data_IF_497427925108
#
_entry.id   IF_497427925108
#
_cell.length_a   1.000
_cell.length_b   1.000
_cell.length_c   1.000
_cell.angle_alpha   90.00
_cell.angle_beta   90.00
_cell.angle_gamma   90.00
#
_symmetry.space_group_name_H-M   'P 1'
#
loop_
_entity.id
_entity.type
_entity.pdbx_description
1 polymer ?
#
# COMPACT_ATOMS: atom_id res chain seq x y z
N UNK A 1 6.42 -16.06 7.59
CA UNK A 1 7.51 -15.62 8.69
C UNK A 1 8.24 -14.33 7.73
N UNK A 2 7.73 -12.62 8.33
CA UNK A 2 8.77 -11.91 7.81
C UNK A 2 9.68 -11.99 8.70
N UNK A 3 11.24 -12.02 8.84
CA UNK A 3 12.07 -11.87 9.67
C UNK A 3 11.65 -10.69 10.25
N UNK A 4 11.79 -10.59 11.36
CA UNK A 4 11.39 -9.24 12.37
C UNK A 4 12.63 -8.89 12.76
N UNK A 5 14.09 -9.15 11.83
CA UNK A 5 15.43 -7.97 11.75
C UNK A 5 15.56 -7.68 10.41
N UNK A 6 15.11 -7.57 9.37
CA UNK A 6 15.07 -6.76 8.10
C UNK A 6 15.11 -5.43 8.43
N UNK A 7 15.87 -4.68 8.88
CA UNK A 7 15.74 -2.96 8.71
C UNK A 7 15.98 -2.60 7.17
N UNK A 8 16.61 -3.80 6.28
CA UNK A 8 16.24 -3.18 4.75
C UNK A 8 14.97 -3.08 4.46
N UNK A 9 14.03 -4.31 5.19
CA UNK A 9 12.76 -3.89 4.68
C UNK A 9 11.81 -3.18 5.25
N UNK A 10 12.45 -2.88 6.64
CA UNK A 10 11.24 -1.88 7.08
C UNK A 10 11.78 -0.27 6.28
N UNK A 11 13.19 0.21 5.86
CA UNK A 11 13.67 1.15 4.93
C UNK A 11 12.84 1.40 3.85
N UNK A 12 12.26 0.11 2.83
CA UNK A 12 11.73 -0.24 1.79
C UNK A 12 10.51 1.24 2.08
N UNK A 13 9.47 1.26 3.17
CA UNK A 13 8.41 1.88 3.46
C UNK A 13 8.55 3.43 3.57
N UNK A 14 10.23 3.70 3.98
CA UNK A 14 10.43 5.08 4.48
C UNK A 14 10.45 6.12 3.45
N UNK A 15 10.55 5.72 2.12
CA UNK A 15 10.07 6.78 1.49
C UNK A 15 8.86 7.02 0.91
N UNK A 16 8.00 5.94 1.37
CA UNK A 16 6.27 5.77 1.24
C UNK A 16 5.73 6.72 2.07
N UNK A 17 6.28 6.94 3.63
CA UNK A 17 5.41 7.81 4.44
C UNK A 17 5.89 9.07 4.50
N UNK A 18 7.10 9.17 3.87
CA UNK A 18 8.04 10.94 3.78
C UNK A 18 6.91 11.68 3.72
N UNK A 19 6.68 13.05 4.15
CA UNK A 19 5.68 14.16 3.70
C UNK A 19 4.46 13.68 4.00
N UNK A 20 3.86 12.62 4.52
CA UNK A 20 2.61 11.99 4.41
C UNK A 20 2.04 12.27 5.76
N UNK A 21 0.52 13.11 5.62
CA UNK A 21 0.44 13.07 7.67
C UNK A 21 -0.55 11.77 8.05
N UNK A 22 -0.42 11.22 9.19
CA UNK A 22 -0.78 10.61 10.03
C UNK A 22 -1.17 10.70 10.96
N UNK A 23 -2.65 10.92 11.46
CA UNK A 23 -3.23 10.90 12.39
C UNK A 23 -3.85 9.80 13.24
N UNK A 24 -3.24 9.93 14.26
CA UNK A 24 -3.17 8.40 15.28
C UNK A 24 -3.63 8.97 16.69
N UNK A 25 -4.66 8.48 16.72
CA UNK A 25 -5.57 8.58 18.10
C UNK A 25 -5.10 7.20 19.35
N UNK A 26 -4.55 7.86 20.31
CA UNK A 26 -4.03 7.29 21.52
C UNK A 26 -5.31 6.99 22.49
N UNK A 27 -5.63 6.21 23.24
CA UNK A 27 -6.69 5.78 24.01
C UNK A 27 -6.19 5.93 25.57
N UNK A 28 -5.47 6.93 25.79
CA UNK A 28 -4.43 7.24 26.58
C UNK A 28 -5.29 7.34 27.83
N UNK A 29 -6.85 6.99 28.08
CA UNK A 29 -7.49 7.07 29.25
C UNK A 29 -6.96 5.49 29.65
N UNK A 30 -7.17 4.76 28.73
CA UNK A 30 -7.36 2.96 29.15
C UNK A 30 -6.14 2.35 29.04
N UNK A 31 -4.86 2.82 28.51
CA UNK A 31 -3.47 1.84 28.02
C UNK A 31 -2.88 2.57 29.27
N UNK A 32 -1.98 1.60 29.29
CA UNK A 32 -0.99 1.53 30.64
C UNK A 32 0.47 2.80 29.96
N UNK A 33 0.88 2.94 30.95
CA UNK A 33 1.95 4.22 30.70
C UNK A 33 3.10 3.81 30.02
N UNK A 34 3.21 2.58 30.06
CA UNK A 34 4.55 1.73 29.64
C UNK A 34 4.23 1.64 27.66
N UNK A 35 2.48 1.13 27.45
CA UNK A 35 2.71 1.08 26.21
C UNK A 35 2.21 2.58 25.28
N UNK A 36 1.87 3.35 25.75
CA UNK A 36 2.06 4.53 25.71
C UNK A 36 3.82 5.30 25.32
N UNK A 37 4.30 5.03 26.12
CA UNK A 37 5.90 5.29 25.52
C UNK A 37 6.59 5.00 25.01
N UNK A 38 6.19 3.22 24.87
CA UNK A 38 6.40 2.96 23.74
C UNK A 38 6.39 3.10 22.32
N UNK A 39 4.89 3.22 21.89
CA UNK A 39 4.38 3.66 21.31
C UNK A 39 4.57 5.23 20.55
N UNK A 40 5.10 6.17 21.47
CA UNK A 40 5.57 7.30 21.63
C UNK A 40 6.80 7.41 21.20
N UNK A 41 7.52 6.08 21.45
CA UNK A 41 9.10 5.84 20.68
C UNK A 41 8.91 5.31 19.07
N UNK A 42 7.85 4.67 18.86
CA UNK A 42 8.07 4.34 17.38
C UNK A 42 7.50 4.99 17.13
N UNK A 43 6.28 6.31 17.25
CA UNK A 43 6.24 7.75 16.54
C UNK A 43 7.33 8.67 16.81
N UNK A 44 8.08 8.68 17.50
CA UNK A 44 9.56 9.45 17.23
C UNK A 44 10.27 9.38 15.82
N UNK A 45 10.60 7.93 15.90
CA UNK A 45 11.29 7.08 14.87
C UNK A 45 10.05 7.31 13.39
N UNK A 46 9.10 7.47 13.40
CA UNK A 46 8.49 7.81 12.14
C UNK A 46 8.12 9.52 11.98
N UNK A 47 8.65 10.07 12.62
CA UNK A 47 8.89 11.71 12.59
C UNK A 47 10.01 11.40 12.09
N UNK A 48 11.02 11.32 12.55
CA UNK A 48 12.72 11.01 11.93
C UNK A 48 12.48 10.91 10.63
N UNK A 49 12.25 10.13 10.26
CA UNK A 49 11.87 9.31 8.55
C UNK A 49 11.32 10.24 7.91
N UNK A 50 10.55 11.10 8.76
CA UNK A 50 10.11 12.61 7.59
C UNK A 50 7.91 12.23 7.93
N UNK A 51 7.37 11.36 8.41
CA UNK A 51 6.34 11.46 8.65
C UNK A 51 5.78 12.53 9.82
N UNK A 52 4.61 13.09 8.97
CA UNK A 52 3.87 14.29 9.50
C UNK A 52 2.65 13.80 10.95
N UNK A 53 3.03 14.15 11.47
CA UNK A 53 1.94 13.06 13.06
C UNK A 53 1.18 14.26 13.74
N UNK A 54 -0.28 13.68 13.72
CA UNK A 54 -1.08 14.41 14.79
C UNK A 54 -1.38 13.14 15.89
N UNK A 55 -1.30 13.88 16.87
CA UNK A 55 -1.15 12.98 18.04
C UNK A 55 -2.78 13.22 18.83
N UNK A 56 -3.80 12.29 18.97
CA UNK A 56 -4.66 12.58 19.29
C UNK A 56 -5.27 11.69 21.20
N UNK A 57 -5.28 12.65 21.49
CA UNK A 57 -5.54 12.03 23.13
C UNK A 57 -7.51 11.18 23.24
N UNK A 58 -7.33 10.37 23.25
CA UNK A 58 -8.52 9.72 23.81
C UNK A 58 -9.01 8.92 25.26
N UNK A 59 -9.42 9.91 25.78
CA UNK A 59 -9.73 10.34 27.33
C UNK A 59 -8.10 10.33 27.67
N UNK A 60 -8.00 10.41 29.23
CA UNK A 60 -6.58 11.05 29.80
C UNK A 60 -6.37 12.23 29.58
N UNK A 61 -5.39 12.56 30.69
CA UNK A 61 -4.89 14.42 30.64
C UNK A 61 -4.30 14.49 29.04
N UNK A 62 -4.56 15.00 28.41
CA UNK A 62 -3.45 15.99 27.32
C UNK A 62 -2.79 16.36 27.47
N UNK A 63 -2.13 16.65 29.05
CA UNK A 63 -0.68 17.54 29.33
C UNK A 63 -0.16 16.15 29.63
N UNK A 64 -0.38 15.33 30.09
CA UNK A 64 0.73 13.81 30.16
C UNK A 64 0.80 13.32 28.86
N UNK A 65 -0.21 13.37 28.16
CA UNK A 65 0.56 12.41 26.71
C UNK A 65 1.53 13.97 25.69
N UNK A 66 1.38 15.43 26.02
CA UNK A 66 2.00 16.58 25.78
C UNK A 66 3.36 16.36 26.52
N UNK A 67 3.64 16.04 27.78
CA UNK A 67 4.54 16.12 28.23
C UNK A 67 5.75 14.37 27.91
N UNK A 68 5.25 13.83 28.10
CA UNK A 68 5.78 12.62 27.19
C UNK A 68 6.29 12.60 25.63
N UNK A 69 5.37 13.12 25.07
CA UNK A 69 6.22 13.21 24.29
C UNK A 69 7.54 14.36 23.47
N UNK A 70 7.43 15.42 24.69
CA UNK A 70 9.07 16.01 24.65
C UNK A 70 9.76 15.29 25.47
N UNK A 71 9.60 13.94 26.40
CA UNK A 71 10.56 12.96 26.93
C UNK A 71 11.10 12.07 25.93
N UNK A 72 10.27 11.85 24.88
CA UNK A 72 10.68 10.73 23.37
C UNK A 72 11.00 12.58 22.29
N UNK A 73 11.13 12.99 23.02
CA UNK A 73 12.34 14.24 21.76
C UNK A 73 11.75 14.29 20.12
N UNK A 74 9.92 13.82 20.44
CA UNK A 74 9.31 14.61 19.72
C UNK A 74 8.81 15.91 19.49
N UNK A 75 9.20 16.63 18.52
CA UNK A 75 8.92 18.01 18.48
C UNK A 75 7.46 18.35 18.16
N UNK A 76 6.79 18.27 18.95
CA UNK A 76 5.75 18.69 19.31
C UNK A 76 4.74 20.28 20.04
N UNK A 77 3.81 20.36 19.44
CA UNK A 77 3.12 21.85 19.59
C UNK A 77 1.88 21.12 19.98
N UNK A 78 0.87 21.85 20.96
CA UNK A 78 -0.52 21.57 21.02
C UNK A 78 -1.26 22.37 20.28
N UNK A 79 -2.15 21.72 20.29
CA UNK A 79 -3.73 22.20 19.32
C UNK A 79 -4.26 22.82 20.52
N UNK A 80 -4.57 24.18 20.34
CA UNK A 80 -5.21 25.13 21.36
C UNK A 80 -6.82 24.46 21.38
N UNK A 81 -7.43 23.58 20.37
CA UNK A 81 -8.93 23.38 20.58
C UNK A 81 -8.69 21.98 20.45
N UNK A 82 -9.95 21.41 20.37
CA UNK A 82 -10.18 19.92 20.04
C UNK A 82 -10.12 19.60 18.94
N UNK A 83 -9.86 18.33 18.45
CA UNK A 83 -9.73 17.60 17.07
C UNK A 83 -11.21 17.88 16.56
N UNK A 84 -11.73 18.27 15.10
CA UNK A 84 -13.08 18.94 14.71
C UNK A 84 -13.34 19.94 15.15
N UNK A 85 -13.32 21.18 16.37
CA UNK A 85 -13.65 22.01 16.29
C UNK A 85 -13.31 22.96 15.08
N UNK A 86 -13.95 24.23 14.52
CA UNK A 86 -13.69 24.78 13.33
C UNK A 86 -12.39 25.44 13.86
N UNK A 87 -11.57 25.88 12.74
CA UNK A 87 -10.43 26.60 12.70
C UNK A 87 -9.02 25.32 13.05
N UNK A 88 -9.49 24.36 13.67
CA UNK A 88 -8.50 23.02 13.89
C UNK A 88 -7.88 22.75 13.14
N UNK A 89 -8.17 22.50 11.57
CA UNK A 89 -7.17 22.14 10.88
C UNK A 89 -6.53 23.14 10.16
N UNK A 90 -6.95 24.42 10.13
CA UNK A 90 -5.65 25.81 10.04
C UNK A 90 -4.31 26.05 10.64
N UNK A 91 -5.12 25.50 12.23
CA UNK A 91 -4.06 25.74 13.35
C UNK A 91 -3.34 24.45 13.30
N UNK A 92 -3.45 23.34 12.64
CA UNK A 92 -2.45 21.81 12.88
C UNK A 92 -1.99 22.23 11.59
N UNK A 93 -2.46 22.92 10.12
CA UNK A 93 -1.66 23.04 9.36
C UNK A 93 -0.37 23.85 9.42
N UNK A 94 -0.75 25.06 10.00
CA UNK A 94 0.25 25.88 10.74
C UNK A 94 1.58 25.09 11.85
N UNK A 95 0.98 24.21 12.02
CA UNK A 95 1.88 23.44 13.21
C UNK A 95 2.96 22.39 12.48
N UNK A 96 2.02 21.32 11.51
CA UNK A 96 3.04 20.72 10.39
C UNK A 96 3.73 21.61 9.92
N UNK A 97 3.46 22.93 8.97
CA UNK A 97 4.03 23.66 8.67
C UNK A 97 5.49 24.12 9.19
N UNK A 98 5.82 24.02 10.63
CA UNK A 98 7.16 24.46 11.46
C UNK A 98 7.86 23.16 11.50
N UNK A 99 7.39 21.78 11.04
CA UNK A 99 7.98 20.54 11.16
C UNK A 99 7.53 20.02 12.71
N UNK A 100 6.57 20.18 13.27
CA UNK A 100 6.20 19.53 14.39
C UNK A 100 4.81 19.11 14.35
N UNK A 101 5.16 17.77 15.36
CA UNK A 101 4.03 17.28 15.37
C UNK A 101 2.99 17.78 16.44
N UNK A 102 1.45 17.72 15.68
CA UNK A 102 0.33 18.34 16.26
C UNK A 102 0.35 17.51 17.35
N UNK A 103 -0.29 17.74 18.72
CA UNK A 103 -0.69 17.03 20.10
C UNK A 103 -2.19 17.49 20.13
N UNK A 104 -3.14 16.83 19.91
CA UNK A 104 -4.39 17.70 20.48
C UNK A 104 -5.66 16.99 21.29
N UNK A 105 -6.46 17.31 21.74
CA UNK A 105 -7.85 16.80 22.63
C UNK A 105 -8.41 15.77 21.54
N UNK A 106 -8.73 15.00 21.73
CA UNK A 106 -9.88 13.90 20.55
C UNK A 106 -10.73 13.36 21.62
N UNK A 107 -11.22 14.00 22.77
CA UNK A 107 -12.18 13.87 23.47
C UNK A 107 -13.38 13.35 23.42
N UNK A 108 -14.06 12.92 22.03
CA UNK A 108 -14.94 12.72 21.95
C UNK A 108 -15.44 11.38 22.22
N UNK A 109 -16.71 10.92 22.43
CA UNK A 109 -17.38 9.58 22.95
C UNK A 109 -16.79 8.40 21.96
N UNK A 110 -16.30 8.59 20.72
CA UNK A 110 -16.17 7.40 19.87
C UNK A 110 -14.82 8.34 19.29
N UNK A 111 -13.57 7.12 19.50
CA UNK A 111 -12.52 6.88 18.71
C UNK A 111 -12.71 7.04 17.23
N UNK A 112 -13.56 7.18 16.59
CA UNK A 112 -13.74 6.96 15.23
C UNK A 112 -14.96 7.84 14.68
N UNK A 113 -15.46 8.61 15.71
CA UNK A 113 -16.40 9.92 15.68
C UNK A 113 -16.42 10.57 14.49
N UNK A 114 -17.29 10.94 13.76
CA UNK A 114 -17.52 11.65 12.76
C UNK A 114 -16.61 12.91 12.81
N UNK A 115 -16.27 13.75 13.60
CA UNK A 115 -15.64 14.78 13.77
C UNK A 115 -14.07 14.92 13.46
N UNK A 116 -13.62 13.57 13.91
CA UNK A 116 -12.11 13.19 13.72
C UNK A 116 -11.82 13.14 12.62
N UNK A 117 -13.08 12.26 12.01
CA UNK A 117 -12.88 11.94 10.53
C UNK A 117 -12.84 13.26 9.61
N UNK A 118 -13.92 13.97 10.14
CA UNK A 118 -13.56 15.05 9.35
C UNK A 118 -12.45 15.84 9.31
N UNK A 119 -11.86 15.72 10.18
CA UNK A 119 -10.77 16.54 10.63
C UNK A 119 -9.45 15.73 9.94
N UNK A 120 -9.78 14.37 9.80
CA UNK A 120 -8.64 13.44 9.33
C UNK A 120 -8.77 13.56 7.70
N UNK A 121 -9.96 13.93 7.19
CA UNK A 121 -10.02 14.70 5.72
C UNK A 121 -9.51 16.01 5.35
N UNK A 122 -9.78 16.72 6.34
CA UNK A 122 -9.80 18.18 5.88
C UNK A 122 -7.95 18.71 5.88
N UNK A 123 -7.28 17.80 7.11
CA UNK A 123 -6.12 18.07 6.86
C UNK A 123 -4.97 16.96 5.91
N UNK A 124 -6.02 16.31 4.99
CA UNK A 124 -5.30 15.47 3.91
C UNK A 124 -4.78 14.41 4.69
N UNK A 125 -4.94 13.95 5.57
CA UNK A 125 -3.92 12.29 6.33
C UNK A 125 -4.26 11.08 5.24
N UNK A 126 -3.48 10.11 5.20
CA UNK A 126 -3.50 9.43 4.52
C UNK A 126 -3.70 8.08 4.91
N UNK A 127 -3.78 7.97 6.60
CA UNK A 127 -4.23 7.32 7.59
C UNK A 127 -4.73 7.69 8.68
N UNK A 128 -5.67 7.42 9.54
CA UNK A 128 -6.30 7.32 10.75
C UNK A 128 -5.45 6.02 11.60
N UNK A 129 -5.28 5.88 12.38
CA UNK A 129 -4.61 4.96 13.35
C UNK A 129 -5.21 5.19 14.75
N UNK A 130 -6.09 4.25 15.07
CA UNK A 130 -6.55 4.09 16.47
C UNK A 130 -5.97 3.15 17.06
N UNK A 131 -5.01 3.31 18.19
CA UNK A 131 -4.33 2.66 19.45
C UNK A 131 -5.46 2.78 20.64
N UNK A 132 -5.85 1.54 20.91
CA UNK A 132 -7.22 0.99 21.53
C UNK A 132 -6.95 -0.09 22.42
N UNK A 133 -7.63 -0.19 23.73
CA UNK A 133 -7.33 -1.46 24.27
C UNK A 133 -8.36 -2.26 23.73
N UNK A 134 -9.14 -2.04 22.82
CA UNK A 134 -10.00 -3.26 22.30
C UNK A 134 -9.57 -3.47 21.25
N UNK A 135 -10.15 -4.81 20.63
CA UNK A 135 -9.60 -4.69 18.90
C UNK A 135 -10.36 -5.33 18.23
N UNK A 136 -10.53 -5.15 17.22
CA UNK A 136 -11.18 -5.91 15.57
C UNK A 136 -11.02 -7.49 15.69
N UNK A 137 -11.40 -8.02 15.89
CA UNK A 137 -11.12 -9.93 15.94
C UNK A 137 -12.06 -10.19 14.79
N UNK A 138 -11.93 -10.79 13.91
CA UNK A 138 -12.93 -11.98 13.22
C UNK A 138 -12.45 -13.49 13.29
N UNK A 139 -13.50 -14.47 14.20
CA UNK A 139 -13.09 -15.49 14.60
C UNK A 139 -11.96 -15.36 15.72
N UNK A 140 -12.19 -14.49 16.21
CA UNK A 140 -10.78 -14.30 17.03
C UNK A 140 -9.22 -14.38 16.90
N UNK A 141 -9.45 -13.84 15.31
CA UNK A 141 -8.08 -13.53 15.54
C UNK A 141 -8.15 -11.78 14.88
N UNK A 142 -7.05 -11.21 14.84
CA UNK A 142 -6.66 -10.53 14.44
C UNK A 142 -7.18 -10.23 12.97
N UNK A 143 -7.87 -9.32 11.16
CA UNK A 143 -7.82 -9.73 10.02
C UNK A 143 -6.78 -8.57 9.12
N UNK A 144 -5.85 -8.61 8.91
CA UNK A 144 -5.01 -7.88 7.84
C UNK A 144 -5.71 -6.67 7.30
N UNK A 145 -6.40 -7.22 6.38
CA UNK A 145 -7.29 -5.81 5.60
C UNK A 145 -8.84 -6.36 5.66
N UNK A 146 -9.65 -5.39 5.64
CA UNK A 146 -10.93 -5.27 5.60
C UNK A 146 -11.31 -4.52 4.89
N UNK A 147 -12.02 -4.69 3.34
CA UNK A 147 -12.47 -3.84 2.68
C UNK A 147 -14.05 -3.29 3.20
N UNK A 148 -14.23 -1.58 2.95
CA UNK A 148 -15.30 -0.97 3.82
C UNK A 148 -16.45 -1.39 3.09
N UNK A 149 -16.30 -2.31 1.82
CA UNK A 149 -17.85 -2.39 1.10
C UNK A 149 -18.15 -3.78 1.37
N UNK A 150 -17.24 -4.72 2.22
CA UNK A 150 -17.54 -5.99 2.94
C UNK A 150 -17.88 -5.81 4.11
N UNK A 151 -17.78 -4.92 5.25
CA UNK A 151 -17.42 -4.65 6.37
C UNK A 151 -18.71 -4.86 7.36
N UNK A 152 -19.73 -4.45 6.57
CA UNK A 152 -21.00 -4.80 7.08
C UNK A 152 -21.78 -6.43 6.65
N UNK A 153 -21.62 -7.60 5.85
CA UNK A 153 -21.70 -8.12 5.66
C UNK A 153 -20.69 -9.26 6.48
N UNK A 154 -19.94 -8.60 6.76
CA UNK A 154 -18.61 -9.64 8.14
C UNK A 154 -19.34 -9.32 9.36
N UNK A 155 -19.54 -8.18 9.99
CA UNK A 155 -20.24 -7.93 11.13
C UNK A 155 -21.53 -8.68 11.03
N UNK A 156 -22.37 -9.35 10.08
CA UNK A 156 -23.27 -9.98 10.55
C UNK A 156 -23.16 -11.76 10.40
N UNK A 157 -22.02 -11.90 9.62
CA UNK A 157 -21.74 -13.58 9.30
C UNK A 157 -20.89 -14.03 10.17
N UNK A 158 -20.25 -13.34 11.05
CA UNK A 158 -18.83 -13.68 11.74
C UNK A 158 -19.09 -13.62 13.43
N UNK A 159 -18.44 -14.17 14.07
CA UNK A 159 -18.84 -13.54 15.37
C UNK A 159 -16.81 -12.40 15.73
N UNK A 160 -17.69 -11.37 15.29
CA UNK A 160 -16.79 -10.20 15.82
C UNK A 160 -16.58 -9.38 16.73
N UNK A 161 -15.39 -9.63 17.51
CA UNK A 161 -15.36 -8.70 18.53
C UNK A 161 -15.19 -7.45 17.75
N UNK A 162 -15.30 -6.01 18.23
CA UNK A 162 -15.52 -4.55 17.93
C UNK A 162 -15.97 -4.34 16.68
N UNK A 163 -17.45 -5.25 16.76
CA UNK A 163 -17.83 -4.69 15.43
C UNK A 163 -18.47 -3.75 15.21
N UNK A 164 -18.47 -2.90 16.30
CA UNK A 164 -18.75 -1.12 16.22
C UNK A 164 -17.70 -0.42 15.16
N UNK A 165 -16.46 -1.08 15.76
CA UNK A 165 -15.24 0.27 15.10
C UNK A 165 -15.24 -0.62 14.20
N UNK A 166 -15.37 -1.58 13.93
CA UNK A 166 -15.39 -2.52 12.17
C UNK A 166 -16.48 -1.24 11.48
N UNK A 167 -17.15 -1.09 11.72
CA UNK A 167 -18.32 -0.49 11.28
C UNK A 167 -18.09 1.01 11.26
N UNK A 168 -18.02 1.69 12.76
CA UNK A 168 -17.08 3.02 11.89
C UNK A 168 -16.35 3.43 11.38
N UNK A 169 -14.98 2.38 11.68
CA UNK A 169 -13.76 2.98 10.60
C UNK A 169 -14.38 2.31 8.93
N UNK A 170 -15.30 1.42 9.07
CA UNK A 170 -15.71 1.05 7.32
C UNK A 170 -16.41 2.85 6.92
N UNK A 171 -16.84 3.58 7.67
CA UNK A 171 -17.81 4.58 7.56
C UNK A 171 -16.91 5.55 7.16
N UNK A 172 -15.67 5.93 7.96
CA UNK A 172 -14.83 6.84 7.71
C UNK A 172 -14.04 6.43 6.83
N UNK A 173 -13.58 5.32 6.14
CA UNK A 173 -13.52 5.08 4.99
C UNK A 173 -13.96 5.29 3.42
N UNK A 174 -15.27 4.72 3.66
CA UNK A 174 -16.81 5.60 2.64
C UNK A 174 -16.61 6.72 2.78
N UNK A 175 -16.80 7.59 3.49
CA UNK A 175 -16.42 9.13 3.66
C UNK A 175 -14.89 9.75 2.93
N UNK A 176 -14.11 8.89 2.68
CA UNK A 176 -12.94 9.17 2.09
C UNK A 176 -11.54 9.26 2.62
N UNK A 177 -11.56 8.39 4.13
CA UNK A 177 -10.53 8.25 4.33
C UNK A 177 -9.66 6.99 4.03
N UNK A 178 -8.57 7.28 3.23
CA UNK A 178 -7.74 6.13 2.52
C UNK A 178 -7.67 5.06 3.44
N UNK A 179 -7.31 5.11 4.71
CA UNK A 179 -7.38 4.13 5.39
C UNK A 179 -7.38 4.16 6.93
N UNK A 180 -7.88 3.56 7.75
CA UNK A 180 -8.40 3.41 8.90
C UNK A 180 -7.67 2.25 9.58
N UNK A 181 -7.04 2.22 10.65
CA UNK A 181 -6.11 1.29 11.25
C UNK A 181 -6.27 1.23 12.93
N UNK A 182 -6.86 0.02 12.93
CA UNK A 182 -7.74 0.06 14.88
C UNK A 182 -6.78 -1.26 15.31
N UNK A 183 -5.96 -1.12 16.27
CA UNK A 183 -4.91 -1.53 16.72
C UNK A 183 -4.97 -1.72 18.45
N UNK A 184 -4.56 -2.94 18.78
CA UNK A 184 -4.58 -3.21 20.45
C UNK A 184 -3.52 -2.31 20.53
N UNK A 185 -3.55 -1.20 21.46
CA UNK A 185 -2.23 -0.44 22.19
C UNK A 185 -1.25 -1.31 23.04
N UNK A 186 -1.93 -2.27 23.56
CA UNK A 186 -1.21 -2.89 24.89
C UNK A 186 -0.58 -3.93 24.00
N UNK A 187 -0.68 -4.67 23.00
CA UNK A 187 0.34 -5.08 22.28
C UNK A 187 1.87 -4.06 21.86
N UNK A 188 3.03 -4.90 23.03
CA UNK A 188 4.02 -4.19 22.39
C UNK A 188 4.51 -4.38 21.08
N UNK A 189 5.11 -3.49 20.35
CA UNK A 189 5.61 -3.02 18.71
C UNK A 189 4.62 -2.79 18.17
N UNK A 190 2.83 -3.09 18.38
CA UNK A 190 2.24 -3.19 17.73
C UNK A 190 2.21 -1.95 16.30
N UNK A 191 2.71 -0.46 16.38
CA UNK A 191 2.60 0.41 15.25
C UNK A 191 3.80 0.01 14.19
N UNK A 192 5.02 -0.73 14.62
CA UNK A 192 5.87 -0.85 13.71
C UNK A 192 5.72 -2.25 12.80
N UNK A 193 5.10 -3.13 13.58
CA UNK A 193 4.81 -4.52 13.06
C UNK A 193 3.57 -3.94 12.08
N UNK A 194 2.63 -3.20 12.25
CA UNK A 194 1.31 -2.94 11.08
C UNK A 194 1.91 -2.06 10.17
N UNK A 195 2.88 -1.35 10.29
CA UNK A 195 3.33 -0.08 9.67
C UNK A 195 4.60 0.10 8.19
N UNK A 196 5.20 -1.71 9.01
CA UNK A 196 6.21 -2.38 8.29
C UNK A 196 6.56 -3.22 7.97
N UNK A 197 4.81 -4.01 8.30
CA UNK A 197 4.80 -5.83 7.30
C UNK A 197 3.98 -5.33 6.68
N UNK A 198 4.03 -6.37 5.96
CA UNK A 198 3.41 -7.16 4.14
C UNK A 198 1.96 -7.34 4.63
N UNK A 199 1.85 -7.83 5.86
CA UNK A 199 1.20 -9.02 6.76
C UNK A 199 -0.30 -8.35 7.92
N UNK A 200 0.72 -6.72 8.23
CA UNK A 200 -0.01 -5.91 9.94
C UNK A 200 -0.42 -7.16 10.53
N UNK A 201 -0.52 -6.82 11.70
CA UNK A 201 -0.98 -7.21 12.92
C UNK A 201 -2.23 -6.76 13.34
N UNK A 202 -2.55 -6.03 13.15
CA UNK A 202 -4.20 -5.34 13.30
C UNK A 202 -5.12 -5.06 12.29
N UNK A 203 -5.87 -4.24 12.44
CA UNK A 203 -7.34 -4.83 11.53
C UNK A 203 -7.31 -3.04 10.70
N UNK A 204 -6.86 -3.38 9.68
CA UNK A 204 -6.48 -2.38 8.62
C UNK A 204 -8.14 -2.14 7.55
N UNK A 205 -9.11 -1.40 7.78
CA UNK A 205 -9.56 -1.28 6.90
C UNK A 205 -9.75 0.20 5.52
N UNK A 206 -10.12 -0.06 4.27
CA UNK A 206 -9.81 0.29 3.38
C UNK A 206 -10.80 0.83 2.65
N UNK A 207 -10.76 1.97 1.98
CA UNK A 207 -12.15 2.68 0.88
C UNK A 207 -12.11 1.75 -0.03
N UNK A 208 -11.44 1.90 -1.29
CA UNK A 208 -10.72 1.70 -2.19
C UNK A 208 -10.25 0.24 -2.47
N UNK A 209 -9.40 -0.45 -3.82
CA UNK A 209 -8.85 -1.72 -4.02
C UNK A 209 -7.51 -1.07 -3.49
N UNK A 210 -7.07 -1.38 -1.97
CA UNK A 210 -5.79 -1.58 -1.77
C UNK A 210 -4.75 -1.64 -2.45
N UNK A 211 -5.01 -3.05 -3.45
CA UNK A 211 -4.33 -3.28 -4.08
C UNK A 211 -5.09 -3.04 -5.48
N UNK A 212 -5.03 -2.13 -6.44
CA UNK A 212 -5.18 -1.45 -7.84
C UNK A 212 -3.87 -2.08 -8.96
N UNK A 213 -4.69 -2.40 -9.95
CA UNK A 213 -3.58 -2.39 -11.38
C UNK A 213 -4.45 -0.83 -12.30
N UNK A 214 -3.45 -0.11 -12.41
CA UNK A 214 -3.60 0.91 -13.40
C UNK A 214 -2.81 1.64 -14.76
N UNK A 215 -2.61 2.11 -15.64
CA UNK A 215 -1.75 2.79 -16.09
C UNK A 215 -0.98 3.40 -15.53
N UNK A 216 0.71 3.27 -16.27
CA UNK A 216 1.89 3.84 -15.38
C UNK A 216 2.04 5.35 -15.64
N UNK A 217 2.34 6.24 -14.51
CA UNK A 217 1.87 7.44 -14.90
C UNK A 217 3.86 7.77 -14.80
N UNK A 218 4.04 8.90 -15.15
CA UNK A 218 5.64 9.63 -15.46
C UNK A 218 6.33 9.68 -14.31
N UNK A 219 5.81 9.78 -12.81
CA UNK A 219 5.84 9.65 -11.40
C UNK A 219 6.46 8.34 -11.66
N UNK A 220 6.02 7.44 -11.61
CA UNK A 220 6.31 5.98 -11.23
C UNK A 220 7.64 5.48 -12.06
N UNK A 221 8.10 6.08 -13.19
CA UNK A 221 9.10 5.43 -14.28
C UNK A 221 10.03 5.41 -13.57
N UNK A 222 10.77 6.08 -12.43
CA UNK A 222 11.79 5.99 -11.57
C UNK A 222 11.86 4.41 -10.82
N UNK A 223 10.83 4.64 -10.39
CA UNK A 223 10.46 3.34 -9.04
C UNK A 223 10.17 1.91 -10.20
N UNK A 224 9.65 2.51 -11.29
CA UNK A 224 9.92 1.08 -12.49
C UNK A 224 11.17 0.65 -12.86
N UNK A 225 12.27 1.61 -13.32
CA UNK A 225 13.36 1.25 -13.78
C UNK A 225 14.10 0.76 -12.84
N UNK A 226 14.30 1.32 -11.12
CA UNK A 226 14.71 0.59 -10.03
C UNK A 226 14.04 -1.19 -9.68
N UNK A 227 12.98 -1.26 -10.17
CA UNK A 227 12.60 -2.49 -10.23
C UNK A 227 13.59 -3.67 -11.31
N UNK A 228 12.70 -3.29 -12.45
CA UNK A 228 13.50 -3.66 -13.86
C UNK A 228 14.97 -3.60 -13.31
N UNK A 229 15.36 -3.08 -13.26
CA UNK A 229 17.83 -2.76 -12.82
C UNK A 229 17.26 -3.75 -11.76
N UNK A 230 16.78 -3.97 -10.90
CA UNK A 230 17.21 -4.57 -9.82
C UNK A 230 17.23 -6.65 -10.35
N UNK A 231 16.13 -5.78 -11.22
CA UNK A 231 15.55 -7.68 -11.52
C UNK A 231 16.36 -7.91 -13.02
N UNK A 232 16.94 -6.99 -13.73
CA UNK A 232 18.10 -7.32 -15.19
C UNK A 232 19.60 -8.35 -14.32
N UNK A 233 19.49 -7.66 -13.18
CA UNK A 233 20.88 -8.22 -12.90
C UNK A 233 20.69 -9.76 -12.19
N UNK A 234 19.19 -10.11 -11.80
CA UNK A 234 19.15 -11.53 -11.13
C UNK A 234 18.52 -12.61 -12.38
N UNK A 235 17.29 -11.95 -12.99
CA UNK A 235 16.53 -13.00 -14.10
C UNK A 235 16.88 -12.16 -15.62
N UNK A 236 18.22 -11.20 -16.08
CA UNK A 236 18.41 -10.96 -17.86
C UNK A 236 16.80 -10.26 -18.21
N UNK A 237 15.72 -9.81 -17.35
CA UNK A 237 15.58 -8.81 -18.53
C UNK A 237 15.93 -7.51 -19.44
N UNK A 238 15.34 -7.19 -20.50
CA UNK A 238 16.36 -6.08 -21.09
C UNK A 238 16.01 -4.89 -20.37
N UNK A 239 17.15 -4.37 -20.87
CA UNK A 239 17.59 -3.05 -20.34
C UNK A 239 16.96 -1.84 -20.31
N UNK A 240 15.82 -1.11 -20.16
CA UNK A 240 15.20 0.06 -20.73
C UNK A 240 15.62 1.48 -19.86
N UNK A 241 16.12 2.56 -20.91
CA UNK A 241 16.04 3.78 -20.02
C UNK A 241 14.88 4.68 -20.10
N UNK A 242 14.83 5.71 -19.60
CA UNK A 242 13.47 6.18 -19.10
C UNK A 242 12.40 6.69 -19.96
N UNK A 243 13.28 7.63 -21.11
CA UNK A 243 12.79 7.69 -22.53
C UNK A 243 12.29 6.44 -23.42
N UNK A 244 12.93 4.91 -23.24
CA UNK A 244 11.67 3.86 -23.80
C UNK A 244 10.71 3.86 -23.12
N UNK A 245 10.71 4.06 -21.54
CA UNK A 245 9.61 3.64 -20.86
C UNK A 245 8.76 4.63 -21.43
N UNK A 246 9.26 6.18 -21.64
CA UNK A 246 8.33 7.26 -21.76
C UNK A 246 7.40 7.14 -22.90
N UNK A 247 8.17 7.20 -24.20
CA UNK A 247 7.56 6.38 -25.46
C UNK A 247 6.63 5.88 -25.28
N UNK A 248 6.61 4.65 -24.82
CA UNK A 248 5.64 3.72 -24.89
C UNK A 248 4.74 3.61 -22.80
N UNK A 249 4.48 4.82 -22.44
CA UNK A 249 4.05 4.50 -21.08
C UNK A 249 2.42 4.05 -21.12
N UNK A 250 1.33 3.85 -22.46
CA UNK A 250 0.40 3.79 -22.58
C UNK A 250 0.37 2.21 -22.92
N UNK A 251 1.40 1.72 -22.56
CA UNK A 251 1.40 -0.15 -22.79
C UNK A 251 1.48 -0.82 -21.75
N UNK A 252 1.86 0.14 -20.82
CA UNK A 252 2.16 -0.50 -19.47
C UNK A 252 1.11 0.15 -18.38
N UNK A 253 1.31 -1.19 -17.76
CA UNK A 253 0.24 -1.36 -16.54
C UNK A 253 1.04 -1.73 -15.13
N UNK A 254 0.86 -0.51 -14.10
CA UNK A 254 1.45 -1.24 -12.85
C UNK A 254 0.60 -1.37 -11.53
N UNK A 255 1.12 -2.10 -11.10
CA UNK A 255 0.16 -3.11 -9.73
C UNK A 255 0.59 -1.82 -8.27
N UNK A 256 -0.23 -1.33 -7.89
CA UNK A 256 0.22 -0.30 -6.61
C UNK A 256 -0.51 -1.08 -5.86
N UNK A 257 0.33 -1.06 -4.61
CA UNK A 257 -0.57 -1.21 -2.98
C UNK A 257 -0.24 -0.04 -2.32
N UNK A 258 -1.64 0.91 -1.79
CA UNK A 258 -1.25 2.12 -0.94
C UNK A 258 0.03 3.42 -2.31
N UNK A 259 -0.68 3.35 -3.80
CA UNK A 259 0.00 4.15 -4.42
C UNK A 259 1.62 3.45 -5.26
N UNK A 260 2.18 2.60 -4.09
CA UNK A 260 3.45 2.43 -4.18
C UNK A 260 3.00 1.20 -5.08
N UNK A 261 4.43 1.28 -6.05
CA UNK A 261 4.34 0.23 -7.71
C UNK A 261 4.88 -1.15 -6.78
N UNK A 262 4.40 -2.03 -7.18
CA UNK A 262 4.70 -3.42 -6.03
C UNK A 262 4.71 -4.62 -7.42
N UNK A 263 4.37 -3.80 -8.70
CA UNK A 263 4.62 -5.27 -10.06
C UNK A 263 4.42 -4.29 -10.96
N UNK A 264 4.73 -4.81 -12.14
CA UNK A 264 4.40 -4.32 -13.79
C UNK A 264 4.14 -5.57 -14.65
N UNK A 265 3.60 -5.32 -15.58
CA UNK A 265 3.71 -5.80 -16.33
C UNK A 265 3.29 -4.66 -18.06
N UNK A 266 3.99 -5.28 -19.13
CA UNK A 266 3.37 -3.81 -20.28
C UNK A 266 2.59 -4.94 -21.54
N UNK A 267 1.94 -4.57 -22.33
CA UNK A 267 1.03 -4.92 -23.07
C UNK A 267 1.77 -4.42 -24.65
N UNK A 268 2.85 -4.82 -25.51
CA UNK A 268 3.23 -4.34 -26.72
C UNK A 268 2.36 -4.88 -28.03
N UNK A 269 1.60 -3.93 -28.57
CA UNK A 269 1.14 -4.52 -29.77
C UNK A 269 1.28 -4.45 -30.90
N UNK A 270 1.14 -5.29 -31.81
CA UNK A 270 1.29 -5.86 -33.29
C UNK A 270 0.62 -5.80 -34.22
N UNK A 271 -0.05 -4.89 -34.83
CA UNK A 271 -1.31 -3.95 -35.45
C UNK A 271 -1.55 -5.80 -36.81
N UNK A 272 -0.19 -5.27 -37.59
CA UNK A 272 -0.02 -6.02 -38.49
C UNK A 272 -0.06 -7.20 -38.54
N UNK A 273 0.06 -8.35 -37.74
CA UNK A 273 0.16 -9.72 -37.19
C UNK A 273 -1.18 -9.69 -36.22
N UNK A 274 -2.41 -8.87 -35.88
CA UNK A 274 -3.14 -9.31 -34.53
C UNK A 274 -2.92 -9.91 -33.48
N UNK A 275 -2.00 -9.56 -33.01
CA UNK A 275 -1.04 -9.92 -32.04
C UNK A 275 -0.46 -9.14 -30.69
N UNK A 276 -0.54 -8.93 -29.52
CA UNK A 276 0.16 -8.37 -28.70
C UNK A 276 1.17 -9.61 -27.66
N UNK A 277 1.87 -8.69 -27.39
CA UNK A 277 3.12 -9.41 -26.23
C UNK A 277 3.02 -9.17 -24.94
N UNK A 278 3.01 -9.91 -23.96
CA UNK A 278 2.86 -9.42 -22.52
C UNK A 278 3.96 -9.82 -22.14
N UNK A 279 4.43 -8.41 -22.24
CA UNK A 279 6.11 -8.39 -21.69
C UNK A 279 6.40 -7.47 -20.67
N UNK A 280 7.79 -7.35 -20.15
CA UNK A 280 8.31 -6.83 -18.93
C UNK A 280 6.75 -7.20 -17.29
N UNK A 281 7.18 -8.39 -17.33
CA UNK A 281 6.27 -9.05 -16.10
C UNK A 281 7.13 -8.89 -15.40
N UNK A 282 6.88 -7.98 -14.10
CA UNK A 282 8.02 -8.29 -12.88
C UNK A 282 6.80 -8.05 -11.94
N UNK A 283 7.10 -8.27 -10.77
CA UNK A 283 6.73 -8.62 -9.07
C UNK A 283 7.86 -8.63 -8.21
N UNK A 284 7.91 -7.47 -7.12
CA UNK A 284 8.95 -7.33 -6.13
C UNK A 284 9.01 -8.47 -5.73
N UNK A 285 10.28 -9.00 -5.25
CA UNK A 285 10.51 -10.11 -3.94
C UNK A 285 9.59 -10.54 -3.28
N UNK A 286 9.58 -9.24 -2.29
CA UNK A 286 8.47 -9.04 -1.12
C UNK A 286 7.00 -9.63 -0.96
N UNK A 287 6.64 -9.43 -2.52
CA UNK A 287 5.12 -9.30 -2.71
C UNK A 287 5.08 -10.57 -3.83
N UNK A 288 5.97 -11.36 -3.87
CA UNK A 288 5.64 -12.66 -4.62
C UNK A 288 5.30 -13.64 -4.29
N UNK A 289 4.57 -14.69 -4.83
CA UNK A 289 3.68 -15.72 -4.13
C UNK A 289 2.18 -15.54 -3.81
N UNK A 290 1.89 -13.95 -4.20
CA UNK A 290 0.69 -13.73 -3.80
C UNK A 290 -0.43 -13.89 -5.10
N UNK A 291 -0.04 -14.23 -5.84
CA UNK A 291 -1.00 -14.41 -7.48
C UNK A 291 -0.98 -12.88 -8.15
N UNK A 292 -0.10 -12.28 -7.68
CA UNK A 292 0.45 -11.31 -8.61
C UNK A 292 0.57 -10.92 -9.87
N UNK A 293 1.47 -11.79 -10.11
CA UNK A 293 1.52 -12.09 -11.62
C UNK A 293 0.49 -12.91 -12.32
N UNK A 294 -0.19 -13.20 -11.82
CA UNK A 294 -1.37 -13.80 -12.86
C UNK A 294 -2.35 -12.53 -12.78
N UNK A 295 -2.53 -11.95 -11.78
CA UNK A 295 -3.75 -10.84 -12.44
C UNK A 295 -3.12 -9.38 -12.71
N UNK A 296 -1.57 -9.98 -13.03
CA UNK A 296 -1.17 -8.11 -13.96
C UNK A 296 -1.20 -9.21 -15.30
N UNK A 297 -1.23 -10.15 -15.37
CA UNK A 297 -1.21 -10.70 -16.94
C UNK A 297 -2.68 -11.12 -17.28
N UNK A 298 -3.68 -10.97 -16.50
CA UNK A 298 -4.92 -11.14 -16.79
C UNK A 298 -5.26 -10.25 -17.39
N UNK A 299 -5.24 -8.58 -16.75
CA UNK A 299 -5.53 -7.30 -16.90
C UNK A 299 -5.04 -7.17 -17.85
N UNK A 300 -3.42 -7.63 -18.10
CA UNK A 300 -3.18 -7.43 -19.92
C UNK A 300 -3.93 -8.36 -21.14
N UNK A 301 -4.04 -9.62 -20.60
CA UNK A 301 -5.59 -10.36 -21.50
C UNK A 301 -7.04 -9.77 -21.76
N UNK A 302 -7.24 -8.63 -20.39
CA UNK A 302 -8.21 -8.23 -20.99
C UNK A 302 -7.95 -6.59 -21.52
N UNK A 303 -7.16 -6.13 -21.59
CA UNK A 303 -6.94 -5.26 -22.15
C UNK A 303 -6.26 -5.63 -23.91
N UNK A 304 -6.04 -6.92 -23.99
CA UNK A 304 -6.00 -7.10 -25.43
C UNK A 304 -7.18 -7.65 -26.00
N UNK A 305 -8.03 -8.28 -25.21
CA UNK A 305 -9.19 -8.55 -25.79
C UNK A 305 -10.20 -7.39 -26.16
N UNK A 306 -9.98 -6.03 -25.00
CA UNK A 306 -10.79 -4.70 -25.36
C UNK A 306 -10.66 -4.37 -26.98
N UNK A 307 -9.09 -4.40 -27.21
CA UNK A 307 -8.43 -4.11 -28.25
C UNK A 307 -9.09 -4.98 -29.84
N UNK A 308 -9.46 -5.83 -29.28
CA UNK A 308 -9.98 -6.86 -30.68
C UNK A 308 -8.85 -7.50 -30.79
N UNK A 309 -7.81 -8.14 -30.06
CA UNK A 309 -6.79 -8.55 -30.35
C UNK A 309 -6.61 -10.20 -30.01
N UNK A 310 -7.14 -11.40 -30.71
CA UNK A 310 -7.41 -12.69 -30.41
C UNK A 310 -6.45 -13.51 -29.92
N UNK A 311 -4.85 -13.09 -29.70
CA UNK A 311 -3.67 -13.78 -29.58
C UNK A 311 -2.48 -13.13 -28.94
N UNK A 312 -2.42 -13.47 -27.90
CA UNK A 312 -1.59 -12.57 -26.99
C UNK A 312 0.03 -13.92 -27.39
N UNK A 313 1.32 -13.48 -27.18
CA UNK A 313 2.11 -14.59 -26.65
C UNK A 313 3.34 -13.62 -25.80
N UNK A 314 3.77 -14.38 -24.81
CA UNK A 314 5.53 -13.61 -23.93
C UNK A 314 6.68 -15.04 -23.90
N UNK A 315 7.59 -14.05 -23.89
CA UNK A 315 8.55 -14.52 -23.89
C UNK A 315 9.67 -14.45 -22.40
N UNK A 316 9.99 -16.14 -22.47
CA UNK A 316 10.99 -16.36 -20.87
C UNK A 316 11.80 -16.73 -20.88
N UNK A 317 13.11 -16.84 -19.97
CA UNK A 317 13.95 -17.34 -19.76
C UNK A 317 13.81 -18.51 -18.14
N UNK A 318 13.28 -18.13 -17.05
CA UNK A 318 12.47 -18.17 -16.38
C UNK A 318 11.89 -18.95 -15.64
N UNK A 319 10.62 -18.12 -16.52
CA UNK A 319 8.91 -18.09 -16.11
C UNK A 319 7.88 -19.28 -16.62
N UNK A 320 8.75 -20.13 -17.53
CA UNK A 320 8.28 -21.01 -18.10
C UNK A 320 6.75 -21.80 -17.21
N UNK A 321 7.06 -22.52 -16.37
CA UNK A 321 6.10 -22.84 -15.54
C UNK A 321 5.05 -22.16 -14.69
N UNK A 322 5.91 -20.72 -15.00
CA UNK A 322 4.46 -19.56 -14.54
C UNK A 322 3.23 -19.50 -15.46
N UNK A 323 4.00 -19.32 -16.84
CA UNK A 323 2.93 -18.97 -17.85
C UNK A 323 2.16 -20.41 -18.67
N UNK A 324 2.67 -21.12 -18.51
CA UNK A 324 2.56 -22.77 -18.69
C UNK A 324 1.03 -23.36 -17.65
N UNK A 325 1.33 -23.27 -16.65
CA UNK A 325 0.76 -24.01 -15.14
C UNK A 325 0.07 -22.98 -14.54
N UNK A 326 0.14 -21.86 -14.25
CA UNK A 326 0.04 -20.50 -13.62
C UNK A 326 -1.14 -19.80 -14.30
N UNK A 327 -1.37 -19.56 -15.47
CA UNK A 327 -1.65 -18.50 -16.65
C UNK A 327 -2.26 -19.06 -17.92
N UNK A 328 -1.70 -20.65 -17.89
CA UNK A 328 -2.46 -21.15 -19.03
C UNK A 328 -1.81 -20.94 -20.74
N UNK A 329 -0.94 -20.18 -20.98
CA UNK A 329 -0.36 -20.44 -22.35
C UNK A 329 0.53 -21.93 -22.34
N UNK A 330 0.28 -22.19 -24.13
CA UNK A 330 1.16 -23.06 -24.49
C UNK A 330 2.09 -22.59 -25.21
N UNK A 331 3.60 -23.48 -25.08
CA UNK A 331 4.31 -23.35 -25.90
C UNK A 331 4.29 -23.84 -27.14
N UNK A 332 5.26 -22.54 -27.65
CA UNK A 332 5.03 -22.42 -29.40
C UNK A 332 6.29 -21.90 -30.10
N UNK A 333 6.61 -22.54 -31.27
CA UNK A 333 8.02 -22.26 -31.65
C UNK A 333 7.82 -20.24 -31.86
N UNK A 334 9.37 -19.95 -31.97
CA UNK A 334 9.60 -18.71 -32.40
C UNK A 334 9.10 -18.29 -33.71
N UNK A 335 9.18 -19.52 -34.90
CA UNK A 335 8.56 -18.88 -36.10
C UNK A 335 7.04 -18.19 -36.17
N UNK A 336 6.48 -18.34 -34.92
CA UNK A 336 4.99 -18.00 -34.59
C UNK A 336 4.92 -16.38 -34.08
N UNK A 337 6.45 -15.98 -33.91
CA UNK A 337 6.66 -14.65 -33.29
C UNK A 337 6.73 -13.39 -34.56
N UNK A 338 6.25 -12.13 -34.50
CA UNK A 338 5.90 -10.59 -35.21
C UNK A 338 7.51 -11.28 -35.76
N UNK A 339 7.82 -10.78 -37.16
CA UNK A 339 8.96 -10.69 -37.62
C UNK A 339 10.11 -9.81 -37.33
N UNK A 340 9.80 -8.52 -36.97
CA UNK A 340 10.29 -7.45 -35.85
C UNK A 340 11.01 -7.82 -34.89
N UNK A 341 9.78 -8.92 -34.55
CA UNK A 341 10.15 -9.20 -32.67
C UNK A 341 11.06 -10.55 -32.55
N UNK A 342 11.05 -11.72 -33.66
CA UNK A 342 11.87 -12.31 -34.03
C UNK A 342 13.58 -12.18 -33.87
N UNK A 343 13.65 -11.00 -34.68
CA UNK A 343 14.65 -10.52 -35.15
C UNK A 343 15.40 -9.49 -33.99
N UNK A 344 14.77 -9.05 -33.08
CA UNK A 344 15.10 -8.44 -31.49
C UNK A 344 15.27 -9.34 -30.91
N UNK A 345 14.24 -11.01 -30.80
CA UNK A 345 15.35 -11.81 -30.08
C UNK A 345 16.60 -12.40 -30.29
N UNK A 346 16.76 -12.50 -31.95
CA UNK A 346 17.91 -13.51 -32.20
C UNK A 346 18.73 -12.58 -31.74
N UNK A 347 19.37 -11.17 -32.43
CA UNK A 347 20.10 -9.76 -31.68
C UNK A 347 20.33 -9.82 -30.37
N UNK A 348 19.11 -10.18 -29.41
CA UNK A 348 19.70 -10.25 -27.91
C UNK A 348 20.66 -11.21 -27.63
N UNK A 349 20.41 -12.53 -28.50
CA UNK A 349 21.33 -13.98 -27.87
C UNK A 349 20.78 -14.41 -26.53
N UNK A 350 19.44 -13.96 -26.30
CA UNK A 350 18.74 -14.25 -25.29
C UNK A 350 18.10 -15.94 -25.56
N UNK A 351 17.92 -17.18 -24.61
CA UNK A 351 17.64 -18.23 -25.09
C UNK A 351 15.84 -18.47 -24.74
N UNK A 352 15.29 -17.45 -24.80
CA UNK A 352 14.34 -17.28 -24.78
C UNK A 352 12.89 -18.36 -25.06
N UNK A 353 12.05 -19.32 -24.37
CA UNK A 353 11.13 -19.85 -24.65
C UNK A 353 10.07 -18.82 -24.90
N UNK A 354 9.43 -19.31 -26.01
CA UNK A 354 8.02 -18.77 -26.23
C UNK A 354 6.79 -19.41 -25.89
N UNK A 355 5.83 -18.67 -25.74
CA UNK A 355 4.53 -18.92 -24.93
C UNK A 355 3.59 -18.53 -25.56
N UNK A 356 2.16 -18.99 -26.03
CA UNK A 356 0.85 -18.44 -26.87
C UNK A 356 -0.31 -18.62 -25.84
N UNK A 357 -0.83 -17.77 -26.06
CA UNK A 357 -2.56 -18.01 -25.73
C UNK A 357 -3.54 -17.57 -26.79
N UNK A 358 -4.47 -17.86 -26.91
CA UNK A 358 -5.80 -17.26 -27.72
C UNK A 358 -6.37 -16.71 -26.53
N UNK A 359 -7.35 -15.32 -27.04
CA UNK A 359 -8.03 -14.93 -25.74
C UNK A 359 -9.51 -15.20 -26.07
#
# INVERSE_FOLDING_TARGET
MADQGDVRAVLEYVPRFRGKIFVVLIEAGLLPEPAIAESLLDLAAMEDVGVKLILGVLGGDLKDLYDWTLECEIMAARLTRPLGEPGAIEEAKAILGRGQTVVADASSNDPLDPQVVDFTLGIGAVKLIALLEEAILIDGEPVPAVRAADADALAISGTVTGAHLLQAAAEACRRGVPRVHVLNGRRQGVLVDELFSNEGVGTMIHADSYRQIRPLREEDIPELLGMIGRSVRRTKLVARNYEDIEARIGDYRVMTIDDNVVGCVALHDYPGENVAEVACLYVKLNHEGRGYGVDLVHHAEALAREKGIPRVFALTTRAADFFEKRVGYSPCDPDALPTTRRQQLEESGRDSKVFEKRL
#
